data_IF_273059907590
#
_entry.id   IF_273059907590
#
_cell.length_a   1.000
_cell.length_b   1.000
_cell.length_c   1.000
_cell.angle_alpha   90.00
_cell.angle_beta   90.00
_cell.angle_gamma   90.00
#
_symmetry.space_group_name_H-M   'P 1'
#
loop_
_entity.id
_entity.type
_entity.pdbx_description
1 polymer ?
#
# COMPACT_ATOMS: atom_id res chain seq x y z
N UNK A 1 24.17 44.68 14.54
CA UNK A 1 25.07 43.89 14.26
C UNK A 1 24.13 42.11 15.06
N UNK A 2 22.85 42.43 15.22
CA UNK A 2 22.36 41.10 16.22
C UNK A 2 21.49 40.45 15.99
N UNK A 3 20.82 40.53 14.50
CA UNK A 3 19.55 39.97 13.90
C UNK A 3 20.53 38.55 13.24
N UNK A 4 21.43 38.43 12.86
CA UNK A 4 21.84 37.34 11.70
C UNK A 4 22.00 36.42 12.47
N UNK A 5 22.56 36.71 13.57
CA UNK A 5 22.49 35.15 14.76
C UNK A 5 21.43 34.54 15.48
N UNK A 6 20.33 35.40 15.35
CA UNK A 6 19.25 35.04 15.64
C UNK A 6 18.45 33.98 14.67
N UNK A 7 18.27 34.68 13.66
CA UNK A 7 18.03 33.72 12.49
C UNK A 7 18.81 32.14 12.19
N UNK A 8 20.48 32.61 12.25
CA UNK A 8 20.95 31.12 12.23
C UNK A 8 20.53 30.28 13.45
N UNK A 9 20.03 30.76 14.57
CA UNK A 9 19.63 29.74 15.84
C UNK A 9 18.04 29.60 15.52
N UNK A 10 17.42 30.20 14.72
CA UNK A 10 16.01 29.91 14.36
C UNK A 10 16.50 29.04 12.87
N UNK A 11 17.15 28.95 12.48
CA UNK A 11 17.24 28.03 11.14
C UNK A 11 17.71 26.64 11.72
N UNK A 12 18.79 26.42 12.92
CA UNK A 12 19.15 25.13 13.67
C UNK A 12 17.55 24.49 14.13
N UNK A 13 16.48 24.93 14.49
CA UNK A 13 15.83 24.64 14.91
C UNK A 13 14.89 24.23 14.58
N UNK A 14 14.63 24.36 12.97
CA UNK A 14 13.42 23.82 12.21
C UNK A 14 14.77 22.59 11.56
N UNK A 15 15.91 22.39 11.74
CA UNK A 15 16.31 21.24 10.96
C UNK A 15 16.12 19.81 11.98
N UNK A 16 15.66 20.36 13.09
CA UNK A 16 15.44 18.79 14.00
C UNK A 16 14.01 18.08 13.58
N UNK A 17 13.43 18.88 12.96
CA UNK A 17 11.95 18.28 12.45
C UNK A 17 11.98 17.53 10.76
N UNK A 18 13.34 17.46 10.27
CA UNK A 18 13.31 16.77 9.33
C UNK A 18 14.65 15.72 9.17
N UNK A 19 13.98 14.66 10.42
CA UNK A 19 14.71 13.28 10.69
C UNK A 19 13.93 12.86 9.59
N UNK A 20 13.93 12.96 8.68
CA UNK A 20 13.57 12.48 7.19
C UNK A 20 14.44 10.84 7.40
N UNK A 21 13.58 9.63 7.12
CA UNK A 21 14.18 8.18 7.15
C UNK A 21 14.63 7.20 8.50
N UNK A 22 13.69 7.24 8.96
CA UNK A 22 13.19 5.69 9.63
C UNK A 22 11.55 5.41 9.41
N UNK A 23 11.54 5.52 8.12
CA UNK A 23 10.49 4.18 7.24
C UNK A 23 11.40 3.66 6.93
N UNK A 24 11.15 2.43 7.72
CA UNK A 24 11.62 1.16 7.55
C UNK A 24 10.81 0.45 6.45
N UNK A 25 10.67 1.02 5.75
CA UNK A 25 9.98 0.05 4.30
C UNK A 25 10.69 -1.13 4.46
N UNK A 26 10.21 -2.43 4.76
CA UNK A 26 10.41 -3.27 4.50
C UNK A 26 10.47 -3.29 2.30
N UNK A 27 10.78 -3.46 1.35
CA UNK A 27 10.73 -3.64 -0.23
C UNK A 27 8.97 -4.35 -0.24
N UNK A 28 9.30 -5.09 0.60
CA UNK A 28 8.18 -5.55 0.86
C UNK A 28 6.79 -5.19 1.16
N UNK A 29 6.69 -4.31 1.60
CA UNK A 29 5.31 -3.80 1.97
C UNK A 29 4.92 -2.79 0.96
N UNK A 30 3.57 -2.77 0.50
CA UNK A 30 2.93 -2.33 -0.89
C UNK A 30 2.57 -1.04 0.21
N UNK A 31 2.70 0.10 -0.51
CA UNK A 31 2.34 1.58 0.44
C UNK A 31 0.99 1.85 -0.12
N UNK A 32 0.69 0.98 -0.58
CA UNK A 32 -1.47 1.21 -0.85
C UNK A 32 -2.36 0.93 0.27
N UNK A 33 -1.31 -0.05 1.16
CA UNK A 33 -1.95 -0.92 1.95
C UNK A 33 -2.09 -0.15 3.33
N UNK A 34 -3.41 0.45 3.84
CA UNK A 34 -3.55 1.12 5.04
C UNK A 34 -4.27 0.79 5.75
N UNK A 35 -4.74 0.98 7.11
CA UNK A 35 -6.28 1.09 7.38
C UNK A 35 -6.45 2.60 7.81
N UNK A 36 -7.88 2.55 7.73
CA UNK A 36 -8.76 4.05 8.44
C UNK A 36 -10.18 3.30 8.59
N UNK A 37 -10.43 3.44 9.92
CA UNK A 37 -11.17 3.58 10.73
C UNK A 37 -11.75 2.16 11.31
N UNK A 38 -11.00 1.17 10.91
CA UNK A 38 -11.50 0.23 11.61
C UNK A 38 -11.41 -0.34 9.77
N UNK A 39 -11.26 -0.16 8.75
CA UNK A 39 -11.40 -0.98 7.58
C UNK A 39 -9.70 -0.88 6.88
N UNK A 40 -9.84 -1.93 6.05
CA UNK A 40 -8.82 -2.19 4.95
C UNK A 40 -8.75 -1.48 4.22
N UNK A 41 -7.45 -0.80 3.72
CA UNK A 41 -7.29 -0.22 2.27
C UNK A 41 -6.22 -0.51 2.01
N UNK A 42 -6.41 -1.44 0.10
CA UNK A 42 -5.41 -1.95 -0.69
C UNK A 42 -5.65 -1.79 -1.84
N UNK A 43 -4.54 -0.53 -2.38
CA UNK A 43 -5.00 -0.49 -3.96
C UNK A 43 -6.19 0.54 -4.13
N UNK A 44 -6.81 1.76 -3.26
CA UNK A 44 -8.09 2.37 -3.35
C UNK A 44 -8.96 1.28 -3.14
N UNK A 45 -8.87 0.21 -3.11
CA UNK A 45 -10.07 -0.44 -2.45
C UNK A 45 -10.22 -0.42 -1.07
N UNK A 46 -11.65 -0.31 -0.67
CA UNK A 46 -11.59 -0.91 0.99
C UNK A 46 -12.26 -2.87 1.12
N UNK A 47 -11.56 -3.76 1.16
CA UNK A 47 -11.50 -4.99 1.57
C UNK A 47 -11.45 -5.62 2.91
N UNK A 48 -12.12 -6.33 2.75
CA UNK A 48 -12.04 -7.65 4.00
C UNK A 48 -11.58 -8.86 3.09
N UNK A 49 -12.60 -9.20 1.87
CA UNK A 49 -12.50 -9.76 0.87
C UNK A 49 -12.71 -9.62 -0.63
N UNK A 50 -11.85 -9.78 -1.59
CA UNK A 50 -12.05 -8.90 -3.12
C UNK A 50 -11.38 -10.42 -4.43
N UNK A 51 -12.20 -11.02 -5.01
CA UNK A 51 -11.42 -11.18 -5.99
C UNK A 51 -11.70 -10.37 -7.21
N UNK A 52 -10.88 -10.48 -7.48
CA UNK A 52 -10.27 -9.60 -9.31
C UNK A 52 -10.17 -10.35 -10.16
N UNK A 53 -10.63 -9.67 -11.53
CA UNK A 53 -10.41 -10.28 -12.68
C UNK A 53 -9.19 -9.51 -13.15
N UNK A 54 -8.92 -8.32 -12.87
CA UNK A 54 -7.75 -7.63 -13.73
C UNK A 54 -6.86 -7.23 -12.17
N UNK A 55 -5.55 -7.67 -12.00
CA UNK A 55 -5.23 -9.03 -12.54
C UNK A 55 -6.10 -9.81 -11.55
N UNK A 56 -5.76 -11.19 -12.30
CA UNK A 56 -6.74 -12.13 -11.84
C UNK A 56 -6.23 -12.59 -10.29
N UNK A 57 -6.75 -12.42 -8.94
CA UNK A 57 -6.49 -12.24 -8.35
C UNK A 57 -7.33 -12.30 -7.01
N UNK A 58 -6.84 -12.88 -6.06
CA UNK A 58 -7.91 -13.00 -4.75
C UNK A 58 -7.21 -12.59 -3.22
N UNK A 59 -7.93 -11.61 -3.09
CA UNK A 59 -7.18 -10.41 -1.46
C UNK A 59 -8.02 -10.90 -0.42
N UNK A 60 -6.87 -10.68 0.39
CA UNK A 60 -7.85 -11.26 2.41
C UNK A 60 -6.89 -10.59 2.79
N UNK A 61 -7.47 -9.08 3.25
CA UNK A 61 -7.13 -8.26 4.59
C UNK A 61 -7.63 -9.17 5.75
N UNK A 62 -6.89 -8.93 6.46
CA UNK A 62 -6.22 -9.31 8.20
C UNK A 62 -6.12 -7.68 8.98
N UNK A 63 -6.98 -7.08 9.40
CA UNK A 63 -6.74 -6.64 10.65
C UNK A 63 -6.44 -6.85 11.95
N UNK A 64 -5.05 -7.08 11.87
CA UNK A 64 -4.67 -7.33 13.47
C UNK A 64 -2.74 -7.18 13.79
N UNK A 65 -2.41 -7.34 14.89
CA UNK A 65 -1.19 -6.60 14.90
C UNK A 65 -0.71 -5.08 14.54
N UNK A 66 0.72 -4.63 14.48
CA UNK A 66 0.96 -3.59 14.47
C UNK A 66 0.56 -2.67 13.00
N UNK A 67 0.54 -3.77 12.12
CA UNK A 67 -0.01 -3.13 10.84
C UNK A 67 -1.01 -4.11 10.09
N UNK A 68 -1.58 -3.86 8.87
CA UNK A 68 -2.75 -4.47 8.38
C UNK A 68 -1.64 -5.27 7.56
N UNK A 69 -1.81 -6.78 6.88
CA UNK A 69 -1.82 -7.88 6.28
C UNK A 69 -2.73 -7.78 5.15
N UNK A 70 -2.23 -7.95 4.10
CA UNK A 70 -3.12 -8.33 2.62
C UNK A 70 -2.37 -10.01 1.66
N UNK A 71 -3.93 -10.98 2.26
CA UNK A 71 -2.63 -11.57 1.42
C UNK A 71 -3.75 -11.58 -0.06
N UNK A 72 -2.08 -11.95 -1.13
CA UNK A 72 -2.63 -12.07 -2.67
C UNK A 72 -2.79 -13.47 -3.12
N UNK A 73 -3.71 -14.21 -3.62
CA UNK A 73 -3.64 -15.53 -4.43
C UNK A 73 -4.03 -15.07 -5.41
N UNK A 74 -2.60 -15.70 -6.74
CA UNK A 74 -2.99 -15.18 -7.65
C UNK A 74 -3.08 -16.69 -8.85
N UNK A 75 -3.11 -17.08 -9.50
CA UNK A 75 -3.20 -18.13 -10.90
C UNK A 75 -1.62 -18.61 -10.65
N UNK A 76 -1.45 -20.08 -10.61
CA UNK A 76 -0.78 -20.69 -11.58
C UNK A 76 0.38 -20.04 -12.19
N UNK A 77 1.91 -20.53 -12.18
CA UNK A 77 2.83 -19.62 -12.32
C UNK A 77 2.91 -18.86 -13.80
N UNK A 78 2.46 -17.47 -14.18
CA UNK A 78 2.73 -16.62 -14.96
C UNK A 78 3.49 -15.58 -14.37
N UNK A 79 4.83 -15.34 -15.11
CA UNK A 79 5.06 -14.24 -14.60
C UNK A 79 5.04 -13.14 -14.36
N UNK A 80 5.35 -12.83 -12.97
CA UNK A 80 4.18 -11.42 -11.99
C UNK A 80 4.89 -10.59 -13.10
N UNK A 81 4.22 -9.29 -13.30
CA UNK A 81 4.37 -8.06 -14.08
C UNK A 81 4.54 -7.20 -12.88
N UNK A 82 5.37 -7.00 -13.09
CA UNK A 82 5.59 -6.45 -11.34
C UNK A 82 5.47 -3.92 -11.67
N UNK A 83 4.55 -4.08 -12.50
CA UNK A 83 3.78 -2.59 -12.19
C UNK A 83 2.25 -2.51 -12.06
N UNK A 84 2.28 -1.84 -10.82
CA UNK A 84 0.46 -1.44 -10.55
C UNK A 84 0.08 -0.22 -11.40
N UNK A 85 -1.54 -0.59 -11.34
CA UNK A 85 -2.35 0.69 -11.45
C UNK A 85 -3.39 0.41 -10.90
N UNK A 86 -4.08 2.56 -10.36
CA UNK A 86 -5.00 1.98 -9.64
C UNK A 86 -6.62 1.72 -9.73
N UNK A 87 -7.36 1.87 -9.01
CA UNK A 87 -8.62 1.01 -8.92
C UNK A 87 -9.14 0.93 -10.92
N UNK A 88 -9.12 -0.48 -11.36
CA UNK A 88 -9.46 -0.24 -12.67
C UNK A 88 -10.98 -1.07 -12.64
N UNK A 89 -11.63 -1.01 -14.16
CA UNK A 89 -12.85 -1.53 -14.06
C UNK A 89 -12.73 -3.17 -13.96
N UNK A 90 -13.62 -4.13 -12.98
CA UNK A 90 -13.50 -5.27 -13.15
C UNK A 90 -14.83 -5.97 -13.79
N UNK A 91 -14.57 -6.86 -14.62
CA UNK A 91 -16.06 -8.33 -15.10
C UNK A 91 -16.20 -9.01 -13.52
N UNK A 92 -17.38 -8.67 -12.93
CA UNK A 92 -17.95 -9.30 -12.15
C UNK A 92 -18.37 -11.25 -12.28
N UNK A 93 -18.07 -11.41 -13.58
CA UNK A 93 -18.92 -12.65 -13.92
C UNK A 93 -17.94 -13.36 -14.24
N UNK A 94 -16.29 -12.32 -14.51
CA UNK A 94 -15.10 -13.03 -14.62
C UNK A 94 -14.02 -13.29 -13.25
N UNK A 95 -14.33 -13.17 -12.47
CA UNK A 95 -13.68 -12.61 -11.04
C UNK A 95 -12.75 -13.94 -10.91
N UNK A 96 -11.60 -13.67 -9.69
CA UNK A 96 -10.65 -15.03 -8.92
C UNK A 96 -11.33 -15.89 -8.43
N UNK A 97 -11.64 -17.18 -8.57
CA UNK A 97 -10.85 -18.15 -9.40
C UNK A 97 -10.90 -18.27 -10.71
N UNK A 98 -11.80 -17.98 -11.14
CA UNK A 98 -12.65 -17.80 -12.36
C UNK A 98 -12.04 -17.14 -13.82
N UNK A 99 -11.02 -17.11 -13.47
CA UNK A 99 -10.58 -15.83 -14.86
C UNK A 99 -8.88 -16.71 -14.57
N UNK A 100 -8.87 -17.49 -13.76
CA UNK A 100 -7.38 -18.94 -14.13
C UNK A 100 -7.63 -19.42 -15.37
N UNK A 101 -7.29 -19.24 -16.30
CA UNK A 101 -6.68 -19.60 -17.85
C UNK A 101 -6.16 -20.60 -17.19
N UNK A 102 -6.53 -22.12 -17.43
CA UNK A 102 -5.49 -23.49 -17.33
C UNK A 102 -4.64 -23.67 -18.19
#
# INVERSE_FOLDING_TARGET
KGDMRKLIIMLAIVGAHVAFAAQSYSMSRDQSLHSQNGDCWFRGYNITHKDMEKPCEGWDCKLGGEYPVVTIKGCPPVAVSARYTLEVAQNPENVFPKCCTK
#
